data_IF_649977491282
#
_entry.id   IF_649977491282
#
_cell.length_a   1.000
_cell.length_b   1.000
_cell.length_c   1.000
_cell.angle_alpha   90.00
_cell.angle_beta   90.00
_cell.angle_gamma   90.00
#
_symmetry.space_group_name_H-M   'P 1'
#
loop_
_entity.id
_entity.type
_entity.pdbx_description
1 polymer ?
#
# COMPACT_ATOMS: atom_id res chain seq x y z
N UNK A 1 9.19 5.10 16.02
CA UNK A 1 9.12 3.96 16.47
C UNK A 1 8.17 3.48 15.65
N UNK A 2 8.13 2.10 15.08
CA UNK A 2 7.15 1.39 14.37
C UNK A 2 6.13 0.90 15.27
N UNK A 3 4.98 1.05 15.21
CA UNK A 3 3.90 -0.10 16.10
C UNK A 3 2.70 -0.48 15.08
N UNK A 4 2.34 -1.19 15.66
CA UNK A 4 1.29 -2.23 15.10
C UNK A 4 -0.11 -1.27 15.66
N UNK A 5 -1.17 -0.85 15.06
CA UNK A 5 -2.18 0.05 14.86
C UNK A 5 -2.96 -0.84 15.24
N UNK A 6 -3.81 -0.25 16.03
CA UNK A 6 -5.28 -1.07 16.54
C UNK A 6 -6.54 -0.42 16.36
N UNK A 7 -7.91 -0.65 16.38
CA UNK A 7 -9.05 0.30 16.36
C UNK A 7 -9.07 1.38 16.74
N UNK A 8 -8.12 1.86 18.49
CA UNK A 8 -8.43 2.90 18.96
C UNK A 8 -7.32 4.27 18.31
N UNK A 9 -6.48 3.77 16.95
CA UNK A 9 -5.86 4.29 16.15
C UNK A 9 -6.66 4.67 14.50
N UNK A 10 -7.69 4.57 14.63
CA UNK A 10 -8.78 4.52 13.23
C UNK A 10 -8.96 6.07 12.61
N UNK A 11 -9.09 7.00 13.58
CA UNK A 11 -9.17 8.24 13.15
C UNK A 11 -7.62 8.78 12.70
N UNK A 12 -6.61 8.75 13.32
CA UNK A 12 -5.36 8.68 13.12
C UNK A 12 -5.09 8.32 12.02
N UNK A 13 -4.94 6.53 11.44
CA UNK A 13 -4.84 6.12 10.46
C UNK A 13 -5.68 6.75 8.95
N UNK A 14 -7.21 7.36 9.55
CA UNK A 14 -7.49 7.77 7.98
C UNK A 14 -7.07 9.28 7.74
N UNK A 15 -6.63 10.03 9.08
CA UNK A 15 -5.88 11.53 9.32
C UNK A 15 -4.89 11.46 8.04
N UNK A 16 -4.00 10.41 8.24
CA UNK A 16 -2.77 10.05 7.82
C UNK A 16 -2.86 9.81 6.65
N UNK A 17 -3.72 8.82 5.62
CA UNK A 17 -3.97 8.79 4.44
C UNK A 17 -4.57 9.73 3.50
N UNK A 18 -5.55 10.47 4.00
CA UNK A 18 -6.20 11.60 3.76
C UNK A 18 -5.60 13.09 3.02
N UNK A 19 -4.65 13.11 4.56
CA UNK A 19 -3.86 14.17 4.41
C UNK A 19 -2.47 13.83 2.96
N UNK A 20 -2.07 12.64 3.04
CA UNK A 20 -0.99 12.22 1.94
C UNK A 20 -1.33 11.98 0.97
N UNK A 21 -2.65 11.54 0.59
CA UNK A 21 -3.13 11.29 -0.75
C UNK A 21 -3.29 12.27 -1.50
N UNK A 22 -3.18 13.57 -0.70
CA UNK A 22 -3.32 14.86 -1.67
C UNK A 22 -2.18 15.04 -2.90
N UNK A 23 -1.53 14.66 -2.44
CA UNK A 23 -0.23 14.42 -3.39
C UNK A 23 -0.22 13.15 -4.99
N UNK A 24 -1.53 12.85 -4.70
CA UNK A 24 -2.05 11.78 -6.10
C UNK A 24 -3.37 12.38 -6.63
N UNK A 25 -3.55 13.76 -6.30
CA UNK A 25 -4.56 14.94 -6.77
C UNK A 25 -3.97 15.24 -8.09
N UNK A 26 -4.41 14.97 -9.37
CA UNK A 26 -3.91 15.60 -10.36
C UNK A 26 -3.36 14.22 -11.30
N UNK A 27 -2.77 13.12 -10.54
CA UNK A 27 -1.92 11.94 -11.33
C UNK A 27 -2.81 10.97 -11.07
N UNK A 28 -4.20 10.62 -10.14
CA UNK A 28 -5.10 9.57 -10.23
C UNK A 28 -6.15 10.58 -11.05
N UNK A 29 -6.37 9.91 -12.40
CA UNK A 29 -7.63 10.10 -12.78
C UNK A 29 -8.85 10.54 -12.89
N UNK A 30 -9.14 11.87 -13.31
CA UNK A 30 -10.18 12.89 -12.63
C UNK A 30 -11.68 12.06 -12.55
N UNK A 31 -11.83 11.50 -13.25
CA UNK A 31 -13.00 10.22 -12.80
C UNK A 31 -12.96 9.25 -11.77
N UNK A 32 -11.96 8.84 -11.10
CA UNK A 32 -11.22 8.30 -10.14
C UNK A 32 -11.04 8.85 -8.72
N UNK A 33 -10.63 9.99 -8.94
CA UNK A 33 -10.59 11.03 -7.60
C UNK A 33 -11.92 11.03 -7.15
N UNK A 34 -11.48 10.82 -5.33
CA UNK A 34 -12.66 11.05 -4.48
C UNK A 34 -12.15 12.07 -3.57
N UNK A 35 -13.30 12.58 -2.78
CA UNK A 35 -13.08 13.42 -1.68
C UNK A 35 -13.98 13.51 -1.27
N UNK A 36 -13.66 12.93 0.60
CA UNK A 36 -12.49 12.70 0.90
C UNK A 36 -11.84 11.22 0.35
N UNK A 37 -10.47 11.18 -0.23
CA UNK A 37 -9.78 10.46 -0.76
C UNK A 37 -10.41 9.11 -0.17
N UNK A 38 -10.16 8.60 1.12
CA UNK A 38 -11.07 7.73 1.81
C UNK A 38 -11.65 7.77 2.64
N UNK A 39 -12.99 7.29 2.85
CA UNK A 39 -13.71 7.44 3.61
C UNK A 39 -14.14 6.60 4.78
N UNK A 40 -14.10 6.63 6.36
CA UNK A 40 -14.24 6.10 7.58
C UNK A 40 -14.89 4.39 6.70
N UNK A 41 -16.10 4.72 6.25
CA UNK A 41 -16.51 3.26 5.72
C UNK A 41 -15.65 2.14 5.18
N UNK A 42 -15.04 3.29 3.87
CA UNK A 42 -13.81 2.22 2.83
C UNK A 42 -12.79 2.07 4.03
N UNK A 43 -12.23 2.63 4.74
CA UNK A 43 -11.56 2.30 5.81
C UNK A 43 -11.96 1.17 6.93
N UNK A 44 -13.23 1.03 7.50
CA UNK A 44 -13.35 0.06 7.80
C UNK A 44 -13.70 -1.33 6.91
N UNK A 45 -14.22 -1.31 5.80
CA UNK A 45 -14.37 -2.36 4.90
C UNK A 45 -12.94 -3.04 4.98
N UNK A 46 -11.82 -2.05 4.99
CA UNK A 46 -10.39 -2.69 4.61
C UNK A 46 -9.82 -3.65 5.69
N UNK A 47 -9.85 -2.59 7.16
CA UNK A 47 -9.55 -3.49 8.26
C UNK A 47 -10.43 -5.19 8.54
N UNK A 48 -12.01 -5.05 7.98
CA UNK A 48 -12.66 -6.53 7.76
C UNK A 48 -12.03 -7.00 6.86
N UNK A 49 -11.60 -6.90 5.96
CA UNK A 49 -10.84 -7.79 4.62
C UNK A 49 -9.69 -7.82 4.99
N UNK A 50 -8.82 -7.63 6.28
CA UNK A 50 -7.47 -8.74 6.93
C UNK A 50 -6.76 -7.25 6.73
N UNK A 51 -7.10 -6.58 6.62
CA UNK A 51 -5.47 -4.93 6.35
C UNK A 51 -5.32 -5.30 7.39
N UNK A 52 -4.06 -5.23 8.22
CA UNK A 52 -3.34 -4.92 9.42
C UNK A 52 -2.60 -3.81 9.07
N UNK A 53 -2.57 -2.50 10.01
CA UNK A 53 -1.79 -1.31 9.80
C UNK A 53 -0.69 -1.24 10.75
N UNK A 54 0.24 -1.00 10.47
CA UNK A 54 1.48 -0.55 11.05
C UNK A 54 1.99 1.06 10.80
N UNK A 55 2.39 1.44 11.91
CA UNK A 55 2.70 3.11 12.14
C UNK A 55 3.98 3.35 12.60
N UNK A 56 4.45 4.26 11.45
CA UNK A 56 5.42 5.31 12.22
C UNK A 56 5.24 6.43 13.71
N UNK A 57 5.27 5.94 14.65
CA UNK A 57 4.80 6.92 15.58
C UNK A 57 6.14 7.22 16.50
N UNK A 58 5.41 8.78 16.54
CA UNK A 58 6.35 9.78 17.82
C UNK A 58 5.85 10.29 18.67
N UNK A 59 5.99 10.04 19.86
CA UNK A 59 5.31 10.32 21.18
C UNK A 59 3.99 10.18 20.78
N UNK A 60 2.49 10.85 20.81
CA UNK A 60 1.17 10.37 20.27
C UNK A 60 0.70 11.04 18.98
N UNK A 61 2.00 10.79 17.91
CA UNK A 61 1.63 11.50 16.40
C UNK A 61 1.87 10.51 15.87
N UNK A 62 1.14 9.97 15.25
CA UNK A 62 1.22 9.13 13.85
C UNK A 62 1.41 9.75 12.55
N UNK A 63 2.64 9.44 11.62
CA UNK A 63 3.19 9.93 10.99
C UNK A 63 3.90 9.24 9.24
N UNK A 64 3.15 7.87 9.87
CA UNK A 64 2.68 7.42 8.90
C UNK A 64 2.72 6.30 8.92
N UNK A 65 1.55 5.53 8.17
CA UNK A 65 0.76 3.84 8.06
C UNK A 65 1.90 3.15 6.45
N UNK A 66 1.44 2.00 6.84
CA UNK A 66 1.24 0.95 5.61
C UNK A 66 0.47 -0.44 6.26
N UNK A 67 -0.54 -0.89 5.47
CA UNK A 67 -0.72 -1.89 5.38
C UNK A 67 -0.61 -3.00 5.15
N UNK A 68 -0.51 -4.09 5.62
CA UNK A 68 -0.31 -5.56 5.26
C UNK A 68 -1.55 -6.17 5.00
N UNK A 69 -2.05 -7.09 4.12
CA UNK A 69 -3.10 -7.97 3.82
C UNK A 69 -2.56 -9.65 3.11
N UNK A 70 -2.81 -10.46 3.93
CA UNK A 70 -2.67 -11.69 3.52
C UNK A 70 -3.98 -12.05 2.86
N UNK A 71 -3.59 -12.21 1.37
CA UNK A 71 -4.65 -12.73 0.53
C UNK A 71 -4.81 -14.29 -0.18
N UNK A 72 -4.97 -15.18 0.28
CA UNK A 72 -5.29 -16.48 -0.82
C UNK A 72 -3.53 -16.70 -0.65
N UNK A 73 -2.75 -17.28 -1.55
CA UNK A 73 -1.26 -17.68 -1.47
C UNK A 73 -0.23 -17.28 -1.01
N UNK A 74 -0.98 -15.28 -1.18
CA UNK A 74 0.11 -14.23 -1.41
C UNK A 74 0.04 -13.16 -0.40
N UNK A 75 0.55 -12.21 -0.04
CA UNK A 75 0.50 -10.88 0.76
C UNK A 75 0.66 -9.35 -0.08
N UNK A 76 -0.27 -8.26 0.36
CA UNK A 76 -0.35 -7.42 -0.49
C UNK A 76 0.18 -6.42 0.82
N UNK A 77 0.94 -5.53 -0.39
CA UNK A 77 1.17 -3.97 0.50
C UNK A 77 -0.11 -3.08 0.37
N UNK A 78 -0.66 -2.39 1.52
CA UNK A 78 -1.59 -1.87 1.45
C UNK A 78 -1.92 -0.59 1.69
N UNK A 79 -2.23 0.95 1.14
CA UNK A 79 -2.12 1.90 2.28
C UNK A 79 -1.13 2.78 2.53
N UNK A 80 0.09 2.55 1.47
CA UNK A 80 1.46 3.13 2.61
C UNK A 80 1.24 4.85 2.15
N UNK A 81 1.33 5.40 3.28
CA UNK A 81 1.55 6.89 3.42
C UNK A 81 2.30 7.86 4.15
N UNK A 82 3.45 8.60 4.17
CA UNK A 82 3.87 9.24 5.13
C UNK A 82 3.66 10.64 5.29
N UNK A 83 2.49 11.41 6.18
CA UNK A 83 2.76 12.86 5.53
C UNK A 83 3.79 13.45 5.34
N UNK A 84 3.23 14.51 4.47
CA UNK A 84 4.15 15.24 3.85
C UNK A 84 5.31 15.94 4.49
N UNK A 85 4.48 16.36 5.58
CA UNK A 85 6.08 17.25 6.57
C UNK A 85 7.21 15.91 6.88
N UNK A 86 6.86 14.65 6.66
CA UNK A 86 7.88 13.81 7.61
C UNK A 86 8.24 12.84 5.97
N UNK A 87 8.05 12.87 4.70
CA UNK A 87 8.62 12.47 3.61
C UNK A 87 9.76 12.86 3.32
N UNK A 88 10.76 11.44 2.71
CA UNK A 88 11.82 11.98 3.03
C UNK A 88 12.89 11.81 4.22
N UNK A 89 12.12 10.96 4.73
CA UNK A 89 13.19 11.11 6.04
C UNK A 89 13.47 9.27 6.57
N UNK A 90 13.35 8.61 5.40
CA UNK A 90 13.37 7.11 5.13
C UNK A 90 12.30 6.13 5.83
N UNK A 91 10.72 7.18 6.53
CA UNK A 91 10.03 6.38 7.56
C UNK A 91 9.32 5.22 6.33
N UNK A 92 9.09 5.65 5.08
CA UNK A 92 8.15 4.95 4.02
C UNK A 92 9.47 3.49 3.77
N UNK A 93 10.64 3.30 4.14
CA UNK A 93 11.45 2.47 4.06
C UNK A 93 11.38 1.62 4.78
N UNK A 94 11.44 2.21 6.01
CA UNK A 94 11.58 1.73 7.62
C UNK A 94 10.62 0.75 7.93
N UNK A 95 8.98 1.46 7.61
CA UNK A 95 7.93 0.69 7.74
C UNK A 95 7.48 -0.28 6.34
N UNK A 96 8.19 -0.52 5.18
CA UNK A 96 8.41 -1.57 4.38
C UNK A 96 9.27 -2.60 4.96
N UNK A 97 10.58 -1.97 4.96
CA UNK A 97 11.48 -3.19 5.47
C UNK A 97 10.73 -4.10 6.69
N UNK A 98 9.98 -3.24 7.60
CA UNK A 98 9.55 -3.93 8.59
C UNK A 98 8.00 -5.10 8.24
N UNK A 99 7.38 -4.60 7.63
CA UNK A 99 6.39 -4.87 7.27
C UNK A 99 6.98 -6.50 6.11
N UNK A 100 7.72 -6.35 5.11
CA UNK A 100 8.10 -7.61 4.79
C UNK A 100 9.34 -8.57 5.47
N UNK A 101 9.30 -8.49 6.64
CA UNK A 101 10.17 -9.40 7.73
C UNK A 101 8.87 -10.03 8.35
N UNK A 102 7.45 -9.36 8.12
CA UNK A 102 6.25 -10.23 8.81
C UNK A 102 6.08 -11.42 7.81
N UNK A 103 6.44 -11.34 6.38
CA UNK A 103 5.54 -11.73 5.23
C UNK A 103 6.07 -13.22 5.63
N UNK A 104 4.98 -14.25 5.21
CA UNK A 104 5.24 -15.72 5.42
C UNK A 104 4.88 -16.34 3.78
N UNK A 105 4.27 -15.64 2.92
CA UNK A 105 4.00 -15.81 1.70
C UNK A 105 5.57 -15.84 0.83
N UNK A 106 5.60 -16.18 -0.67
CA UNK A 106 6.62 -16.56 -1.32
C UNK A 106 6.65 -15.40 -2.28
N UNK A 107 5.78 -14.46 -2.32
CA UNK A 107 5.66 -12.99 -3.26
C UNK A 107 4.92 -12.19 -2.21
N UNK A 108 4.62 -11.23 -2.27
CA UNK A 108 4.46 -9.66 -2.00
C UNK A 108 3.89 -9.01 -3.03
N UNK A 109 2.96 -8.69 -3.57
CA UNK A 109 2.41 -7.59 -4.39
C UNK A 109 2.33 -6.26 -3.80
N UNK A 110 2.51 -5.27 -4.76
CA UNK A 110 2.09 -3.82 -4.25
C UNK A 110 1.52 -2.92 -6.15
N UNK A 111 0.00 -2.61 -5.54
CA UNK A 111 -0.42 -2.00 -6.57
C UNK A 111 -0.30 -0.30 -6.11
N UNK A 112 -0.14 0.36 -7.62
CA UNK A 112 -0.39 1.78 -7.56
C UNK A 112 -0.94 2.27 -8.98
N UNK A 113 -1.03 3.62 -8.80
CA UNK A 113 -1.04 4.30 -10.25
C UNK A 113 -0.34 4.56 -11.64
N UNK A 114 -0.54 3.92 -12.57
CA UNK A 114 0.29 3.75 -13.49
C UNK A 114 1.60 5.12 -13.66
N UNK A 115 0.79 6.83 -13.26
CA UNK A 115 1.69 8.00 -13.35
C UNK A 115 2.07 8.08 -12.28
N UNK A 116 2.06 7.49 -11.44
CA UNK A 116 2.71 7.79 -10.09
C UNK A 116 4.10 7.41 -9.77
N UNK A 117 4.80 7.52 -10.41
CA UNK A 117 6.65 7.96 -10.92
C UNK A 117 7.34 7.07 -9.38
N UNK A 118 7.21 8.54 -8.52
CA UNK A 118 7.46 8.02 -7.24
C UNK A 118 7.50 7.32 -6.48
N UNK A 119 6.28 6.44 -6.74
CA UNK A 119 5.57 5.57 -5.38
C UNK A 119 6.27 4.22 -6.59
N UNK A 120 6.24 3.91 -7.79
CA UNK A 120 7.26 2.71 -8.50
C UNK A 120 8.56 2.88 -8.44
N UNK A 121 9.15 4.03 -8.23
CA UNK A 121 10.41 4.19 -7.95
C UNK A 121 10.80 4.02 -6.46
N UNK A 122 9.72 4.32 -5.81
CA UNK A 122 9.95 3.67 -3.96
C UNK A 122 10.16 1.90 -4.09
N UNK A 123 8.92 1.59 -4.39
CA UNK A 123 9.16 0.39 -4.73
C UNK A 123 10.31 -0.56 -5.19
N UNK A 124 10.59 -0.33 -6.60
CA UNK A 124 11.57 -0.67 -6.89
C UNK A 124 13.23 -0.15 -6.28
N UNK A 125 13.54 0.82 -5.49
CA UNK A 125 14.29 0.73 -4.85
C UNK A 125 14.46 -0.22 -3.31
N UNK A 126 13.31 -0.93 -3.29
CA UNK A 126 13.05 -1.48 -2.22
C UNK A 126 13.62 -3.33 -2.49
N UNK A 127 13.41 -3.46 -3.81
CA UNK A 127 13.79 -4.55 -4.20
C UNK A 127 12.32 -5.19 -5.18
N UNK A 128 11.48 -4.45 -5.11
CA UNK A 128 10.23 -4.96 -5.98
C UNK A 128 10.67 -4.53 -7.61
N UNK A 129 10.13 -5.35 -8.54
CA UNK A 129 9.73 -5.48 -9.45
C UNK A 129 8.40 -5.34 -10.89
N UNK A 130 8.50 -4.58 -11.46
CA UNK A 130 7.37 -4.00 -12.05
C UNK A 130 6.71 -5.15 -12.79
N UNK A 131 5.88 -5.50 -13.12
CA UNK A 131 5.25 -6.54 -13.36
C UNK A 131 4.91 -6.07 -15.41
N UNK A 132 4.56 -6.98 -16.23
CA UNK A 132 4.00 -6.54 -17.62
C UNK A 132 2.42 -6.10 -17.08
N UNK A 133 2.20 -5.57 -18.14
CA UNK A 133 0.65 -5.38 -18.65
C UNK A 133 0.00 -6.49 -18.40
N UNK A 134 -0.04 -7.41 -18.93
CA UNK A 134 -0.59 -8.95 -18.82
C UNK A 134 -0.82 -9.00 -17.85
N UNK A 135 0.46 -9.54 -16.77
CA UNK A 135 0.93 -9.84 -15.34
C UNK A 135 -0.14 -9.07 -14.45
N UNK A 136 -0.04 -7.52 -14.53
CA UNK A 136 -0.97 -7.04 -14.06
C UNK A 136 -2.16 -6.95 -14.09
N UNK A 137 -2.81 -7.23 -15.16
CA UNK A 137 -4.27 -7.39 -15.19
C UNK A 137 -4.50 -8.58 -14.69
N UNK A 138 -4.33 -9.35 -15.10
CA UNK A 138 -3.94 -10.95 -14.21
C UNK A 138 -4.17 -10.80 -12.08
N UNK A 139 -3.35 -9.93 -11.95
CA UNK A 139 -2.69 -9.91 -10.32
C UNK A 139 -3.70 -9.17 -9.82
N UNK A 140 -4.78 -8.00 -10.06
CA UNK A 140 -5.17 -7.00 -10.20
C UNK A 140 -7.09 -7.67 -9.82
N UNK A 141 -7.51 -8.37 -10.64
CA UNK A 141 -8.54 -9.33 -11.03
C UNK A 141 -8.69 -10.57 -9.89
N UNK A 142 -7.18 -11.35 -10.23
CA UNK A 142 -7.22 -11.92 -8.97
C UNK A 142 -6.98 -12.12 -7.64
N UNK A 143 -6.50 -10.74 -6.83
CA UNK A 143 -6.37 -10.48 -5.39
C UNK A 143 -6.76 -8.93 -5.33
N UNK A 144 -7.24 -8.40 -5.79
CA UNK A 144 -7.71 -7.00 -5.73
C UNK A 144 -9.35 -6.90 -6.02
N UNK A 145 -10.10 -6.13 -5.47
CA UNK A 145 -11.73 -5.80 -6.01
C UNK A 145 -12.02 -4.31 -5.69
N UNK A 146 -11.25 -4.44 -6.97
CA UNK A 146 -11.27 -2.77 -7.87
C UNK A 146 -12.01 -2.58 -9.14
N UNK A 147 -12.35 -1.51 -9.53
CA UNK A 147 -13.05 -1.50 -11.06
C UNK A 147 -12.51 -1.58 -11.74
N UNK A 148 -12.99 -1.90 -13.20
CA UNK A 148 -12.05 -2.24 -14.56
C UNK A 148 -11.14 -0.71 -15.19
N UNK A 149 -11.51 0.35 -14.69
CA UNK A 149 -11.02 1.70 -14.95
C UNK A 149 -9.87 1.86 -14.07
N UNK A 150 -9.80 1.57 -12.49
CA UNK A 150 -8.63 1.29 -11.74
C UNK A 150 -8.02 0.43 -12.36
N UNK A 151 -8.31 -1.01 -12.76
CA UNK A 151 -7.49 -1.80 -13.45
C UNK A 151 -6.23 -1.33 -14.73
N UNK A 152 -6.81 -0.31 -15.30
CA UNK A 152 -6.16 0.00 -16.26
C UNK A 152 -5.42 0.85 -16.49
N UNK A 153 -5.76 2.15 -15.40
CA UNK A 153 -4.64 2.29 -14.82
C UNK A 153 -4.10 2.37 -13.65
N UNK A 154 -3.70 1.20 -13.63
CA UNK A 154 -2.57 0.69 -12.32
C UNK A 154 -1.87 -0.20 -12.65
N UNK A 155 -0.61 0.16 -12.05
CA UNK A 155 0.73 -1.44 -12.18
C UNK A 155 0.64 -2.04 -10.91
N UNK A 156 1.38 -3.16 -10.74
CA UNK A 156 1.51 -4.02 -10.00
C UNK A 156 3.52 -4.15 -10.09
N UNK A 157 3.86 -4.25 -8.36
CA UNK A 157 4.92 -4.57 -8.23
C UNK A 157 5.24 -5.81 -7.72
N UNK A 158 6.06 -6.33 -7.90
CA UNK A 158 5.97 -8.29 -6.84
C UNK A 158 8.02 -7.90 -6.12
N UNK A 159 7.52 -8.67 -5.23
CA UNK A 159 8.84 -8.84 -4.42
C UNK A 159 8.83 -10.32 -4.06
N UNK A 160 9.61 -11.13 -4.65
CA UNK A 160 9.98 -12.40 -4.21
C UNK A 160 10.48 -12.83 -3.01
N UNK A 161 10.51 -13.27 -1.91
CA UNK A 161 10.92 -13.49 -0.78
C UNK A 161 12.33 -14.58 -1.04
N UNK A 162 13.25 -14.19 -0.48
CA UNK A 162 14.79 -14.85 -0.54
C UNK A 162 14.80 -16.06 -0.11
N UNK A 163 14.64 -17.47 -0.30
CA UNK A 163 15.24 -19.06 0.06
C UNK A 163 13.81 -19.41 -0.53
N UNK A 164 12.64 -19.03 -0.68
CA UNK A 164 11.66 -19.90 -0.74
C UNK A 164 11.17 -20.09 -2.44
N UNK A 165 11.32 -21.20 -3.23
CA UNK A 165 11.01 -21.52 -4.33
C UNK A 165 10.07 -21.17 -4.86
N UNK A 166 9.98 -20.58 -5.95
CA UNK A 166 8.82 -19.72 -6.69
C UNK A 166 8.14 -21.12 -6.98
N UNK A 167 6.71 -21.10 -6.50
CA UNK A 167 5.50 -21.85 -6.97
C UNK A 167 5.09 -22.05 -8.59
N UNK A 168 5.65 -22.87 -8.87
CA UNK A 168 5.25 -23.17 -10.89
C UNK A 168 3.75 -22.72 -11.01
#
# INVERSE_FOLDING_TARGET
VICKLGLGDFDAILQVIREAAQAYRGVIPDDRWKDPYMSAEELRGELAAGVQFYGWCKGNSLLGVMGLQPVQDTTLIRHSYVLPSHQRRGIGGRLLKHLLGLVTTPRVFVGTWEDAGWAIHFYAQHGFTLVSRKETNRLLRKYWRIPERQIATSVVLQFVRPGLPASD
#
